data_IF_785696928169
#
_entry.id   IF_785696928169
#
_cell.length_a   1.000
_cell.length_b   1.000
_cell.length_c   1.000
_cell.angle_alpha   90.00
_cell.angle_beta   90.00
_cell.angle_gamma   90.00
#
_symmetry.space_group_name_H-M   'P 1'
#
loop_
_entity.id
_entity.type
_entity.pdbx_description
1 polymer ?
#
# COMPACT_ATOMS: atom_id res chain seq x y z
N UNK A 1 16.76 4.15 -14.70
CA UNK A 1 17.62 5.19 -13.74
C UNK A 1 17.18 4.71 -11.84
N UNK A 2 18.13 4.58 -11.44
CA UNK A 2 17.64 4.25 -10.13
C UNK A 2 17.99 5.52 -9.08
N UNK A 3 17.82 5.04 -7.68
CA UNK A 3 18.02 6.23 -7.04
C UNK A 3 18.61 5.84 -5.42
N UNK A 4 19.63 6.02 -5.23
CA UNK A 4 20.41 5.91 -3.67
C UNK A 4 19.63 6.10 -2.22
N UNK A 5 19.80 4.88 -1.75
CA UNK A 5 18.92 4.39 -0.39
C UNK A 5 19.37 5.97 0.69
N UNK A 6 20.68 6.27 0.39
CA UNK A 6 20.89 7.44 1.13
C UNK A 6 19.89 9.06 0.99
N UNK A 7 19.53 9.21 -0.24
CA UNK A 7 19.13 9.97 -1.01
C UNK A 7 17.37 9.71 -1.00
N UNK A 8 16.84 9.15 -0.73
CA UNK A 8 15.19 8.93 -0.27
C UNK A 8 14.46 8.20 0.97
N UNK A 9 13.60 8.97 1.65
CA UNK A 9 13.34 8.34 2.63
C UNK A 9 11.58 7.97 2.60
N UNK A 10 11.13 8.07 3.90
CA UNK A 10 9.82 7.65 4.40
C UNK A 10 8.82 8.50 3.32
N UNK A 11 9.25 9.50 3.86
CA UNK A 11 8.48 10.95 3.20
C UNK A 11 8.16 10.99 1.76
N UNK A 12 9.09 10.54 0.98
CA UNK A 12 9.64 10.56 -0.46
C UNK A 12 8.77 9.31 -0.90
N UNK A 13 8.60 8.22 -0.04
CA UNK A 13 7.67 6.73 -0.53
C UNK A 13 6.34 7.46 -0.53
N UNK A 14 5.96 8.14 0.43
CA UNK A 14 4.73 8.47 0.34
C UNK A 14 4.27 9.23 -0.90
N UNK A 15 4.94 10.13 -1.56
CA UNK A 15 4.75 10.98 -2.70
C UNK A 15 4.55 9.89 -3.78
N UNK A 16 5.73 8.93 -3.71
CA UNK A 16 5.55 7.93 -4.82
C UNK A 16 4.71 6.80 -4.57
N UNK A 17 4.02 6.10 -3.24
CA UNK A 17 2.87 5.28 -3.27
C UNK A 17 2.25 5.71 -4.22
N UNK A 18 1.90 7.41 -3.58
CA UNK A 18 0.40 8.18 -4.08
C UNK A 18 0.67 7.87 -5.80
N UNK A 19 1.30 8.67 -6.03
CA UNK A 19 1.29 8.92 -7.29
C UNK A 19 1.28 8.05 -8.18
N UNK A 20 1.60 6.84 -7.45
CA UNK A 20 1.41 5.73 -8.37
C UNK A 20 -0.02 4.61 -8.50
N UNK A 21 -0.89 5.62 -7.43
CA UNK A 21 -1.93 4.64 -7.14
C UNK A 21 -1.67 3.33 -6.49
N UNK A 22 -0.77 3.22 -5.55
CA UNK A 22 0.29 1.82 -5.18
C UNK A 22 -0.44 1.98 -3.51
N UNK A 23 -1.55 2.83 -3.10
CA UNK A 23 -1.59 3.33 -1.46
C UNK A 23 -0.96 3.46 -0.58
N UNK A 24 -0.52 3.18 0.74
CA UNK A 24 0.64 3.54 1.38
C UNK A 24 2.01 3.37 1.67
N UNK A 25 3.07 3.96 1.79
CA UNK A 25 4.56 2.97 2.09
C UNK A 25 4.11 2.32 3.40
N UNK A 26 4.97 1.15 2.93
CA UNK A 26 5.09 0.02 4.04
C UNK A 26 6.14 -0.42 4.49
N UNK A 27 6.91 -0.09 3.35
CA UNK A 27 8.55 -0.65 4.20
C UNK A 27 9.44 0.35 2.45
N UNK A 28 10.40 0.74 3.47
CA UNK A 28 11.38 1.42 2.63
C UNK A 28 12.88 0.30 3.04
N UNK A 29 13.23 0.10 1.41
CA UNK A 29 14.56 -1.07 1.61
C UNK A 29 15.44 -0.07 1.25
N UNK A 30 16.84 -0.74 1.81
CA UNK A 30 18.01 -0.15 1.17
C UNK A 30 18.58 -1.33 0.81
N UNK A 31 19.65 -1.09 -0.03
CA UNK A 31 21.06 -1.84 -0.45
C UNK A 31 20.71 -2.85 -1.59
N UNK A 32 19.94 -2.35 -2.72
CA UNK A 32 19.77 -2.97 -4.20
C UNK A 32 18.76 -4.38 -3.88
N UNK A 33 17.99 -4.54 -2.70
CA UNK A 33 16.71 -5.65 -2.19
C UNK A 33 16.32 -6.01 -3.42
N UNK A 34 15.56 -5.47 -4.45
CA UNK A 34 15.00 -6.22 -5.44
C UNK A 34 16.19 -6.62 -6.97
N UNK A 35 16.79 -5.65 -7.17
CA UNK A 35 17.86 -5.34 -8.13
C UNK A 35 18.54 -4.55 -8.34
N UNK A 36 20.30 -5.13 -8.64
CA UNK A 36 21.36 -4.14 -8.96
C UNK A 36 21.13 -3.16 -10.04
N UNK A 37 20.15 -2.54 -10.59
CA UNK A 37 19.43 -1.27 -10.95
C UNK A 37 20.22 -1.16 -12.49
N UNK A 38 20.10 0.38 -12.97
CA UNK A 38 20.81 0.94 -13.72
C UNK A 38 22.16 1.44 -13.57
N UNK A 39 23.35 1.72 -14.51
CA UNK A 39 24.31 2.02 -14.20
C UNK A 39 24.44 3.19 -13.48
N UNK A 40 23.19 4.44 -14.11
CA UNK A 40 22.69 5.62 -13.78
C UNK A 40 22.08 5.79 -12.46
N UNK A 41 22.29 6.55 -11.44
CA UNK A 41 21.63 6.53 -10.11
C UNK A 41 21.66 7.57 -9.80
N UNK A 42 20.15 8.76 -9.13
CA UNK A 42 20.27 9.85 -8.72
C UNK A 42 20.69 9.48 -7.21
N UNK A 43 21.51 10.89 -6.94
CA UNK A 43 22.71 10.82 -5.54
C UNK A 43 22.26 11.77 -5.03
N UNK A 44 21.29 12.94 -5.48
CA UNK A 44 20.55 14.11 -4.35
C UNK A 44 19.49 13.83 -3.76
N UNK A 45 19.55 14.04 -2.46
CA UNK A 45 18.18 13.74 -1.63
C UNK A 45 17.55 14.18 -2.00
N UNK A 46 16.20 13.84 -2.06
CA UNK A 46 14.84 14.17 -2.49
C UNK A 46 14.03 14.08 -1.48
N UNK A 47 13.86 15.97 -1.25
CA UNK A 47 13.01 15.96 0.24
C UNK A 47 11.85 16.91 0.09
N UNK A 48 10.93 15.35 0.00
CA UNK A 48 9.55 15.82 0.15
C UNK A 48 8.95 16.10 1.37
N UNK A 49 8.32 16.65 1.25
CA UNK A 49 7.23 17.14 2.56
C UNK A 49 6.25 15.97 2.45
N UNK A 50 5.56 15.13 1.82
CA UNK A 50 4.58 14.03 1.65
C UNK A 50 3.54 14.12 0.95
N UNK A 51 3.47 15.69 0.75
CA UNK A 51 2.01 15.59 0.60
C UNK A 51 2.19 16.38 -0.92
N UNK A 52 3.32 15.91 -1.80
CA UNK A 52 3.29 16.45 -3.37
C UNK A 52 2.69 15.62 -4.14
N UNK A 53 2.00 15.95 -4.94
CA UNK A 53 1.14 15.36 -6.13
C UNK A 53 2.03 14.14 -6.72
N UNK A 54 3.31 14.84 -7.39
CA UNK A 54 4.40 14.21 -7.65
C UNK A 54 5.76 14.09 -7.33
N UNK A 55 6.73 13.22 -7.41
CA UNK A 55 7.97 13.31 -7.02
C UNK A 55 8.86 14.33 -7.29
N UNK A 56 8.74 14.91 -8.82
CA UNK A 56 9.12 15.99 -9.75
C UNK A 56 8.89 17.27 -8.86
N UNK A 57 7.96 17.70 -8.18
CA UNK A 57 7.71 18.81 -7.41
C UNK A 57 8.56 18.63 -5.63
N UNK A 58 8.87 17.67 -5.57
CA UNK A 58 9.77 17.61 -4.34
C UNK A 58 10.95 18.59 -4.79
N UNK A 59 11.31 19.21 -3.33
CA UNK A 59 12.70 19.32 -3.51
C UNK A 59 13.85 19.34 -3.52
N UNK A 60 14.85 19.48 -3.76
CA UNK A 60 16.01 18.29 -4.20
C UNK A 60 17.53 18.98 -3.67
N UNK A 61 18.15 18.24 -3.19
CA UNK A 61 19.38 18.86 -1.98
C UNK A 61 20.49 19.09 -3.24
N UNK A 62 21.35 19.93 -2.84
CA UNK A 62 22.71 20.18 -3.92
C UNK A 62 23.70 19.44 -3.55
N UNK A 63 23.69 18.82 -2.42
CA UNK A 63 24.61 17.26 -2.05
C UNK A 63 24.68 16.38 -2.76
N UNK A 64 25.83 15.69 -3.22
CA UNK A 64 25.40 14.36 -3.93
C UNK A 64 26.06 13.60 -2.87
N UNK A 65 25.60 12.27 -2.41
CA UNK A 65 25.86 11.04 -1.84
C UNK A 65 26.96 10.18 -2.87
N UNK A 66 27.74 9.60 -1.79
CA UNK A 66 28.69 8.50 -3.12
C UNK A 66 27.80 7.35 -2.69
N UNK A 67 27.59 7.10 -3.71
CA UNK A 67 25.93 5.91 -4.15
C UNK A 67 27.41 5.02 -4.94
N UNK A 68 26.85 3.56 -4.95
CA UNK A 68 27.41 2.18 -5.84
C UNK A 68 25.81 1.91 -6.43
N UNK A 69 26.27 0.82 -7.38
CA UNK A 69 24.97 0.18 -7.83
C UNK A 69 24.80 -0.62 -6.62
N UNK A 70 25.37 -0.88 -5.60
CA UNK A 70 25.16 -1.57 -4.20
C UNK A 70 23.79 -0.92 -3.44
N UNK A 71 23.89 0.51 -3.48
CA UNK A 71 23.01 0.96 -2.83
C UNK A 71 21.77 1.92 -3.48
N UNK A 72 21.48 1.02 -4.30
CA UNK A 72 19.66 1.36 -4.42
C UNK A 72 18.69 1.45 -3.52
N UNK A 73 17.68 2.01 -3.50
CA UNK A 73 16.84 2.15 -3.08
C UNK A 73 15.48 1.32 -3.85
N UNK A 74 15.06 0.33 -2.70
CA UNK A 74 13.82 -0.53 -3.06
C UNK A 74 12.57 0.50 -2.05
N UNK A 75 11.56 0.03 -2.57
CA UNK A 75 9.93 0.16 -1.89
C UNK A 75 8.92 -0.47 -1.64
N UNK A 76 8.30 -1.11 -0.73
CA UNK A 76 7.15 -1.50 -0.75
C UNK A 76 6.04 -0.90 -0.36
N UNK A 77 5.07 -0.54 -1.51
CA UNK A 77 3.63 0.02 -1.08
C UNK A 77 2.43 -0.95 -0.55
N UNK A 78 1.16 -0.51 0.00
CA UNK A 78 0.13 -1.62 0.63
C UNK A 78 -0.57 -2.14 -0.75
N UNK A 79 -0.42 -1.80 -2.21
CA UNK A 79 -1.18 -2.16 -3.00
C UNK A 79 -2.72 -2.02 -3.48
N UNK A 80 -2.80 -1.98 -2.05
CA UNK A 80 -4.90 -1.59 -1.89
C UNK A 80 -4.93 0.13 -1.24
N UNK A 81 -5.86 0.29 -1.97
CA UNK A 81 -5.86 2.10 -1.87
C UNK A 81 -7.43 1.79 -0.89
N UNK A 82 -8.60 1.40 -0.54
CA UNK A 82 -9.56 1.54 -0.08
C UNK A 82 -10.40 0.22 0.36
N UNK A 83 -11.02 0.06 0.65
CA UNK A 83 -12.23 -1.17 0.81
C UNK A 83 -13.67 -0.50 1.15
N UNK A 84 -14.56 -1.24 0.96
CA UNK A 84 -15.61 -1.07 1.22
C UNK A 84 -16.87 -2.61 0.77
N UNK A 85 -17.93 -2.38 2.05
CA UNK A 85 -19.28 -3.28 2.10
C UNK A 85 -19.82 -3.07 0.66
N UNK A 86 -20.51 -4.21 -0.09
CA UNK A 86 -21.07 -3.84 -1.38
C UNK A 86 -21.95 -5.03 -0.81
N UNK A 87 -23.61 -4.55 -1.30
CA UNK A 87 -24.51 -5.37 -0.79
C UNK A 87 -25.31 -5.63 0.34
N UNK A 88 -24.75 -5.14 1.25
CA UNK A 88 -25.33 -5.23 2.63
C UNK A 88 -26.75 -4.63 2.87
N UNK A 89 -27.69 -4.64 4.14
CA UNK A 89 -28.51 -3.83 3.80
C UNK A 89 -28.36 -2.37 4.73
N UNK A 90 -27.11 -2.28 4.80
CA UNK A 90 -26.95 -0.55 4.96
C UNK A 90 -25.11 -0.38 4.51
N UNK A 91 -24.97 0.60 4.97
CA UNK A 91 -23.25 0.77 5.31
C UNK A 91 -22.14 0.56 5.60
N UNK A 92 -22.59 -0.63 7.02
CA UNK A 92 -22.03 -1.13 7.66
C UNK A 92 -21.68 -2.77 7.18
N UNK A 93 -22.82 -3.48 6.74
CA UNK A 93 -22.90 -4.55 6.24
C UNK A 93 -22.38 -4.92 4.64
N UNK A 94 -22.40 -6.06 4.37
CA UNK A 94 -22.21 -6.18 2.93
C UNK A 94 -21.09 -7.30 2.54
N UNK A 95 -20.54 -7.56 1.14
CA UNK A 95 -19.77 -8.34 0.69
C UNK A 95 -18.44 -7.01 0.71
N UNK A 96 -17.32 -7.83 1.38
CA UNK A 96 -15.80 -6.90 1.43
C UNK A 96 -15.53 -7.10 -0.38
N UNK A 97 -15.33 -5.96 -0.59
CA UNK A 97 -14.24 -5.42 -1.57
C UNK A 97 -13.46 -4.73 -1.24
N UNK A 98 -12.06 -4.85 -1.39
CA UNK A 98 -10.89 -4.45 -1.72
C UNK A 98 -10.50 -3.30 -3.00
N UNK A 99 -9.78 -2.28 -2.99
CA UNK A 99 -9.24 -1.91 -4.28
C UNK A 99 -8.13 -2.25 -4.65
N UNK A 100 -7.04 -3.02 -5.46
CA UNK A 100 -5.93 -3.33 -5.77
C UNK A 100 -5.28 -2.82 -6.58
N UNK A 101 -4.43 -1.89 -7.04
CA UNK A 101 -3.68 -1.51 -7.76
C UNK A 101 -5.35 -0.61 -9.10
N UNK A 102 -6.00 -0.44 -8.87
CA UNK A 102 -7.37 0.21 -9.29
C UNK A 102 -8.22 -0.55 -9.78
N UNK A 103 -8.44 -1.96 -9.24
CA UNK A 103 -9.08 -2.87 -9.70
C UNK A 103 -9.29 -2.89 -8.69
N UNK A 104 -11.42 -3.74 -8.40
CA UNK A 104 -11.99 -4.17 -7.17
C UNK A 104 -11.84 -5.18 -6.93
N UNK A 105 -11.11 -6.26 -6.25
CA UNK A 105 -11.44 -7.59 -5.76
C UNK A 105 -12.16 -7.61 -4.71
N UNK A 106 -12.72 -8.86 -4.71
CA UNK A 106 -13.38 -9.63 -3.67
C UNK A 106 -12.48 -10.59 -2.47
N UNK A 107 -12.95 -10.45 -1.28
CA UNK A 107 -11.85 -11.15 -0.10
C UNK A 107 -12.14 -13.00 -0.30
N UNK A 108 -11.27 -13.73 -0.19
CA UNK A 108 -12.05 -15.19 0.11
C UNK A 108 -12.15 -15.56 1.63
N UNK A 109 -13.35 -16.19 1.57
CA UNK A 109 -13.83 -16.21 3.04
C UNK A 109 -13.25 -17.12 3.72
N UNK A 110 -12.47 -17.92 2.94
CA UNK A 110 -11.35 -18.70 4.20
C UNK A 110 -10.11 -18.19 5.29
N UNK A 111 -10.05 -16.90 4.61
CA UNK A 111 -9.02 -16.72 5.31
C UNK A 111 -9.64 -14.82 5.98
N UNK A 112 -10.39 -14.85 5.85
CA UNK A 112 -11.63 -13.79 6.30
C UNK A 112 -11.96 -14.08 7.94
N UNK A 113 -11.37 -13.46 8.77
CA UNK A 113 -11.59 -13.98 10.20
C UNK A 113 -12.20 -13.03 11.32
N UNK A 114 -13.03 -12.80 12.07
CA UNK A 114 -13.33 -11.71 12.84
C UNK A 114 -12.23 -10.64 13.60
N UNK A 115 -10.91 -10.65 13.67
CA UNK A 115 -10.14 -9.78 13.81
C UNK A 115 -9.64 -8.73 12.39
N UNK A 116 -9.64 -9.35 11.46
CA UNK A 116 -9.88 -8.68 10.27
C UNK A 116 -11.28 -7.78 9.76
N UNK A 117 -11.96 -8.60 9.77
CA UNK A 117 -13.46 -7.58 10.07
C UNK A 117 -13.56 -6.91 11.12
N UNK A 118 -12.85 -6.63 12.30
CA UNK A 118 -12.82 -5.37 13.25
C UNK A 118 -12.02 -4.77 12.95
N UNK A 119 -10.93 -4.84 12.14
CA UNK A 119 -10.28 -3.70 11.61
C UNK A 119 -10.63 -2.83 10.58
N UNK A 120 -11.56 -3.52 9.36
CA UNK A 120 -12.52 -3.14 8.10
C UNK A 120 -13.34 -2.15 8.74
N UNK A 121 -13.64 -2.81 10.06
CA UNK A 121 -15.20 -1.95 10.36
C UNK A 121 -14.86 -1.17 10.98
N UNK A 122 -13.43 -0.40 11.76
CA UNK A 122 -13.00 0.62 12.07
C UNK A 122 -12.44 1.40 11.33
N UNK A 123 -11.89 0.85 9.97
CA UNK A 123 -11.29 1.83 8.86
C UNK A 123 -12.53 2.60 8.42
N UNK A 124 -13.38 1.91 8.31
CA UNK A 124 -15.22 2.39 7.71
C UNK A 124 -15.90 3.24 8.55
N UNK A 125 -15.31 3.24 9.34
CA UNK A 125 -16.21 4.13 10.60
C UNK A 125 -17.28 4.01 11.62
N UNK A 126 -17.44 2.37 11.42
CA UNK A 126 -18.41 1.68 11.68
C UNK A 126 -18.38 1.02 13.19
N UNK A 127 -16.97 0.86 13.35
CA UNK A 127 -17.07 0.28 14.51
C UNK A 127 -16.29 -0.93 14.73
N UNK A 128 -17.12 -1.72 15.72
CA UNK A 128 -15.84 -3.23 15.96
C UNK A 128 -17.33 -4.37 15.30
N UNK A 129 -16.43 -5.42 14.38
CA UNK A 129 -17.48 -6.49 13.74
C UNK A 129 -17.89 -7.07 14.76
N UNK A 130 -19.40 -7.29 14.39
CA UNK A 130 -20.11 -8.47 15.16
C UNK A 130 -20.49 -9.34 14.83
N UNK A 131 -20.18 -9.80 13.66
CA UNK A 131 -20.42 -11.11 12.37
C UNK A 131 -19.33 -11.31 11.04
N UNK A 132 -19.14 -12.36 11.09
CA UNK A 132 -18.75 -12.86 9.70
C UNK A 132 -18.83 -13.88 8.92
N UNK A 133 -19.62 -13.62 7.91
CA UNK A 133 -20.46 -14.82 7.29
C UNK A 133 -19.77 -15.54 5.98
N UNK A 134 -19.26 -16.46 6.05
CA UNK A 134 -18.72 -17.03 5.00
C UNK A 134 -19.25 -17.61 4.09
N UNK A 135 -19.36 -18.31 3.33
CA UNK A 135 -20.01 -19.37 1.79
C UNK A 135 -20.27 -20.24 2.39
N UNK A 136 -19.47 -21.02 3.82
CA UNK A 136 -19.99 -22.48 4.61
C UNK A 136 -21.20 -22.64 5.08
N UNK A 137 -21.88 -21.06 5.30
CA UNK A 137 -23.29 -21.33 5.79
C UNK A 137 -24.47 -21.90 5.25
N UNK A 138 -24.38 -22.21 3.69
CA UNK A 138 -24.87 -22.79 2.80
C UNK A 138 -24.91 -24.29 2.29
N UNK A 139 -23.85 -24.77 2.69
CA UNK A 139 -23.74 -26.52 2.53
C UNK A 139 -24.10 -27.52 3.48
N UNK A 140 -25.41 -26.86 4.33
CA UNK A 140 -26.23 -28.06 5.20
C UNK A 140 -27.51 -27.87 5.43
N UNK A 141 -28.15 -28.50 4.14
CA UNK A 141 -29.69 -28.25 3.86
C UNK A 141 -30.60 -28.57 2.94
N UNK A 142 -29.19 -29.98 2.49
CA UNK A 142 -30.55 -30.73 1.67
C UNK A 142 -29.76 -32.10 1.54
N UNK A 143 -29.98 -32.96 3.25
CA UNK A 143 -30.95 -34.67 3.05
C UNK A 143 -31.31 -34.87 4.47
#
# INVERSE_FOLDING_TARGET
>A
MSVCDAAFDQQDAEVVCRELDCGAPVQVLGAAAFDKGDAQMWTQEIQCGGNESHISFCSVSTYNHSCTTDNNVGMICSGYTTAKLMNGSDSCSGRVELQFLNEWGTVCDACWDMRAASVLCRQLNCGIAVSVVGSDWFLSGSS
#
